data_IF_254920147030
#
_entry.id   IF_254920147030
#
_cell.length_a   1.000
_cell.length_b   1.000
_cell.length_c   1.000
_cell.angle_alpha   90.00
_cell.angle_beta   90.00
_cell.angle_gamma   90.00
#
_symmetry.space_group_name_H-M   'P 1'
#
loop_
_entity.id
_entity.type
_entity.pdbx_description
1 polymer ?
#
# COMPACT_ATOMS: atom_id res chain seq x y z
N UNK A 1 18.92 -11.28 -4.39
CA UNK A 1 19.19 -12.32 -5.23
C UNK A 1 19.71 -11.97 -6.55
N UNK A 2 19.07 -11.02 -7.67
CA UNK A 2 19.66 -10.47 -8.61
C UNK A 2 20.50 -9.74 -8.90
N UNK A 3 20.62 -8.84 -8.01
CA UNK A 3 21.43 -7.63 -7.27
C UNK A 3 22.95 -8.18 -6.98
N UNK A 4 22.82 -8.86 -6.49
CA UNK A 4 24.68 -9.79 -5.89
C UNK A 4 25.11 -10.26 -6.93
N UNK A 5 24.04 -11.90 -7.83
CA UNK A 5 24.73 -12.01 -8.82
C UNK A 5 25.13 -11.00 -10.05
N UNK A 6 24.00 -10.13 -10.37
CA UNK A 6 24.97 -9.20 -11.16
C UNK A 6 26.16 -7.96 -10.93
N UNK A 7 26.43 -8.27 -9.58
CA UNK A 7 27.24 -7.42 -9.03
C UNK A 7 29.13 -8.16 -9.37
N UNK A 8 28.32 -10.06 -8.64
CA UNK A 8 29.97 -10.40 -9.35
C UNK A 8 30.09 -11.07 -10.63
N UNK A 9 28.78 -10.84 -11.64
CA UNK A 9 29.23 -11.45 -12.99
C UNK A 9 28.28 -10.41 -13.96
N UNK A 10 28.95 -9.06 -14.10
CA UNK A 10 28.66 -7.55 -14.60
C UNK A 10 28.46 -8.35 -16.13
N UNK A 11 29.04 -9.27 -16.96
CA UNK A 11 28.84 -9.30 -18.17
C UNK A 11 27.89 -10.52 -18.70
N UNK A 12 27.81 -11.14 -17.87
CA UNK A 12 26.77 -12.60 -18.30
C UNK A 12 25.58 -12.87 -17.47
N UNK A 13 24.90 -11.60 -17.03
CA UNK A 13 23.78 -11.50 -15.76
C UNK A 13 22.62 -11.79 -16.39
N UNK A 14 22.74 -11.46 -17.58
CA UNK A 14 21.25 -11.71 -18.07
C UNK A 14 21.38 -13.55 -18.83
N UNK A 15 22.51 -13.64 -19.31
CA UNK A 15 22.19 -15.09 -19.79
C UNK A 15 22.30 -16.24 -18.76
N UNK A 16 22.17 -15.62 -17.43
CA UNK A 16 21.62 -16.57 -16.24
C UNK A 16 20.37 -16.04 -15.71
N UNK A 17 19.79 -15.33 -16.13
CA UNK A 17 18.20 -14.88 -15.34
C UNK A 17 17.40 -16.64 -15.60
N UNK A 18 17.54 -17.14 -16.30
CA UNK A 18 16.57 -18.54 -16.25
C UNK A 18 16.67 -19.50 -15.01
N UNK A 19 18.29 -19.39 -14.77
CA UNK A 19 18.80 -20.27 -13.63
C UNK A 19 18.39 -18.86 -12.36
N UNK A 20 18.44 -17.99 -12.23
CA UNK A 20 17.86 -17.37 -10.97
C UNK A 20 16.37 -17.07 -11.17
N UNK A 21 15.53 -17.27 -11.87
CA UNK A 21 14.39 -17.95 -12.22
C UNK A 21 13.69 -19.05 -11.66
N UNK A 22 14.43 -20.32 -12.03
CA UNK A 22 14.33 -21.41 -11.76
C UNK A 22 14.46 -21.36 -10.02
N UNK A 23 15.58 -21.30 -9.28
CA UNK A 23 15.93 -21.38 -8.06
C UNK A 23 15.15 -20.44 -7.38
N UNK A 24 13.98 -18.98 -8.13
CA UNK A 24 13.41 -18.15 -7.46
C UNK A 24 11.77 -19.24 -6.73
N UNK A 25 11.55 -19.91 -8.10
CA UNK A 25 10.18 -20.18 -8.32
C UNK A 25 10.43 -21.75 -7.11
N UNK A 26 11.37 -22.04 -7.25
CA UNK A 26 11.56 -23.21 -6.65
C UNK A 26 11.83 -23.30 -5.02
N UNK A 27 12.16 -22.15 -4.61
CA UNK A 27 12.38 -21.56 -3.05
C UNK A 27 11.14 -21.57 -2.55
N UNK A 28 10.73 -21.73 -1.18
CA UNK A 28 9.61 -21.05 0.02
C UNK A 28 9.49 -19.36 -0.32
N UNK A 29 8.70 -19.01 -0.40
CA UNK A 29 8.56 -17.60 0.20
C UNK A 29 8.32 -17.18 1.83
N UNK A 30 9.19 -16.57 2.37
CA UNK A 30 9.12 -16.65 3.31
C UNK A 30 7.29 -16.15 4.39
N UNK A 31 6.61 -15.41 3.38
CA UNK A 31 5.34 -15.00 3.64
C UNK A 31 4.03 -16.06 3.22
N UNK A 32 4.39 -16.75 2.40
CA UNK A 32 3.75 -18.18 1.74
C UNK A 32 3.58 -19.19 2.79
N UNK A 33 4.98 -19.35 2.88
CA UNK A 33 5.63 -20.54 3.23
C UNK A 33 5.73 -21.86 2.45
N UNK A 34 5.39 -21.55 0.80
CA UNK A 34 5.28 -22.17 -0.36
C UNK A 34 5.93 -21.85 -1.58
N UNK A 35 6.02 -22.47 -2.66
CA UNK A 35 7.24 -22.17 -3.10
C UNK A 35 6.03 -21.36 -4.66
N UNK A 36 6.58 -20.56 -5.26
CA UNK A 36 5.44 -20.42 -6.36
C UNK A 36 5.36 -21.64 -7.61
N UNK A 37 6.24 -22.67 -7.62
CA UNK A 37 6.17 -23.93 -8.19
C UNK A 37 5.01 -24.97 -7.86
N UNK A 38 5.16 -25.05 -6.32
CA UNK A 38 4.24 -25.68 -5.96
C UNK A 38 2.70 -24.97 -6.10
N UNK A 39 2.40 -23.31 -5.75
CA UNK A 39 0.95 -22.99 -6.06
C UNK A 39 0.81 -23.15 -7.34
N UNK A 40 1.28 -23.07 -8.19
CA UNK A 40 1.50 -23.00 -9.90
C UNK A 40 0.88 -24.33 -10.35
N UNK A 41 1.85 -25.58 -10.21
CA UNK A 41 2.05 -26.99 -10.43
C UNK A 41 1.28 -27.90 -9.78
N UNK A 42 1.19 -27.72 -8.46
CA UNK A 42 0.36 -28.56 -7.44
C UNK A 42 1.52 -28.92 -7.26
N UNK A 43 2.69 -29.50 -7.31
CA UNK A 43 3.87 -30.29 -6.99
C UNK A 43 5.24 -28.99 -6.85
N UNK A 44 6.33 -29.97 -6.49
CA UNK A 44 7.80 -29.28 -6.80
C UNK A 44 8.14 -29.71 -8.03
N UNK A 45 9.00 -28.97 -8.57
CA UNK A 45 9.77 -29.64 -9.71
C UNK A 45 10.94 -29.79 -9.41
N UNK A 46 11.58 -31.22 -9.95
CA UNK A 46 12.67 -31.79 -10.09
C UNK A 46 13.94 -31.09 -10.27
N UNK A 47 14.80 -30.40 -8.52
CA UNK A 47 15.91 -29.48 -8.90
C UNK A 47 16.78 -30.60 -8.86
N UNK A 48 17.80 -30.08 -9.46
CA UNK A 48 19.68 -30.46 -9.46
C UNK A 48 20.12 -31.17 -8.30
N UNK A 49 19.54 -30.92 -7.05
CA UNK A 49 19.83 -31.53 -5.43
C UNK A 49 19.23 -32.98 -5.35
N UNK A 50 18.30 -32.63 -6.25
CA UNK A 50 17.01 -34.60 -5.99
C UNK A 50 17.48 -35.22 -7.16
N UNK A 51 18.11 -35.02 -8.18
CA UNK A 51 19.06 -36.17 -9.17
C UNK A 51 20.13 -36.52 -8.11
N UNK A 52 20.60 -35.65 -7.88
CA UNK A 52 21.83 -36.61 -6.57
C UNK A 52 21.25 -37.60 -5.11
N UNK A 53 20.32 -36.60 -4.76
CA UNK A 53 19.39 -37.11 -3.47
C UNK A 53 18.70 -38.37 -3.97
N UNK A 54 18.13 -38.15 -4.95
CA UNK A 54 16.92 -39.15 -5.09
C UNK A 54 15.89 -38.86 -4.73
N UNK A 55 14.77 -39.27 -5.58
CA UNK A 55 13.35 -39.35 -5.31
C UNK A 55 13.39 -39.17 -3.81
N UNK A 56 12.18 -38.39 -3.20
CA UNK A 56 11.96 -39.31 -1.70
C UNK A 56 11.10 -40.51 -2.02
N UNK A 57 11.07 -41.31 -0.83
CA UNK A 57 10.01 -42.38 -0.72
C UNK A 57 9.28 -42.20 -1.00
N UNK A 58 8.56 -42.85 -2.19
CA UNK A 58 7.17 -42.66 -2.72
C UNK A 58 5.82 -42.46 -2.11
N UNK A 59 5.46 -40.74 -2.27
CA UNK A 59 4.19 -40.26 -1.47
C UNK A 59 3.13 -40.68 -3.15
N UNK A 60 2.71 -42.07 -3.20
CA UNK A 60 1.48 -42.27 -3.69
C UNK A 60 2.07 -42.66 -5.34
N UNK A 61 2.18 -43.90 -5.66
CA UNK A 61 1.74 -44.42 -6.71
C UNK A 61 0.35 -44.11 -7.40
N UNK A 62 0.19 -43.20 -8.53
CA UNK A 62 -0.78 -43.56 -9.33
C UNK A 62 -1.30 -44.07 -10.55
N UNK A 63 -2.33 -45.13 -10.24
CA UNK A 63 -2.27 -46.15 -10.78
C UNK A 63 -2.91 -45.76 -12.35
N UNK A 64 -3.75 -44.13 -12.34
CA UNK A 64 -4.05 -44.09 -13.78
C UNK A 64 -4.37 -42.74 -13.40
N UNK A 65 -4.66 -41.85 -14.61
CA UNK A 65 -4.61 -40.46 -15.07
C UNK A 65 -5.70 -39.93 -14.39
N UNK A 66 -6.67 -40.41 -14.04
CA UNK A 66 -7.84 -40.04 -13.71
C UNK A 66 -7.46 -39.36 -11.93
N UNK A 67 -6.97 -40.30 -11.35
CA UNK A 67 -6.54 -40.67 -9.62
C UNK A 67 -5.33 -39.90 -10.28
N UNK A 68 -4.23 -39.49 -10.64
CA UNK A 68 -3.60 -38.28 -11.02
C UNK A 68 -3.83 -36.98 -10.53
N UNK A 69 -4.79 -36.76 -11.32
CA UNK A 69 -5.63 -35.45 -11.42
C UNK A 69 -6.82 -35.25 -10.62
N UNK A 70 -7.17 -36.21 -9.68
CA UNK A 70 -7.76 -35.56 -8.38
C UNK A 70 -6.92 -35.46 -7.54
N UNK A 71 -5.72 -36.18 -7.33
CA UNK A 71 -4.62 -36.06 -6.67
C UNK A 71 -4.61 -35.01 -6.93
N UNK A 72 -3.94 -33.92 -7.39
CA UNK A 72 -3.26 -32.98 -8.51
C UNK A 72 -4.43 -31.42 -8.27
N UNK A 73 -5.44 -31.45 -8.07
CA UNK A 73 -6.58 -30.80 -7.57
C UNK A 73 -6.69 -30.70 -5.85
N UNK A 74 -6.76 -31.86 -5.28
CA UNK A 74 -6.34 -32.05 -4.15
C UNK A 74 -5.32 -30.77 -3.27
N UNK A 75 -4.16 -31.19 -3.89
CA UNK A 75 -2.76 -31.18 -3.88
C UNK A 75 -3.13 -29.37 -4.06
N UNK A 76 -3.47 -28.91 -5.07
CA UNK A 76 -3.62 -27.31 -5.15
C UNK A 76 -4.37 -26.38 -3.93
N UNK A 77 -5.28 -27.57 -3.76
CA UNK A 77 -7.10 -26.91 -2.83
C UNK A 77 -5.82 -26.53 -1.64
N UNK A 78 -5.22 -27.58 -1.18
CA UNK A 78 -4.22 -27.98 0.27
C UNK A 78 -3.34 -26.51 0.20
N UNK A 79 -2.64 -26.79 -0.96
CA UNK A 79 -0.96 -25.62 -1.07
C UNK A 79 -2.07 -24.03 -1.05
N UNK A 80 -2.77 -23.94 -1.54
CA UNK A 80 -3.77 -22.61 -1.32
C UNK A 80 -4.06 -22.71 0.15
N UNK A 81 -4.84 -23.09 0.33
CA UNK A 81 -5.75 -22.99 1.87
C UNK A 81 -4.20 -22.61 2.87
N UNK A 82 -3.30 -23.57 2.70
CA UNK A 82 -1.91 -23.61 3.57
C UNK A 82 -1.05 -21.58 3.39
N UNK A 83 -1.33 -21.38 2.06
CA UNK A 83 -1.03 -20.44 1.65
C UNK A 83 -1.61 -18.93 2.23
N UNK A 84 -2.91 -18.92 2.48
CA UNK A 84 -4.10 -18.30 3.07
C UNK A 84 -3.79 -17.98 4.11
N UNK A 85 -3.63 -19.18 4.78
CA UNK A 85 -3.62 -18.93 6.22
C UNK A 85 -1.90 -18.29 6.60
N UNK A 86 -1.11 -18.63 5.79
CA UNK A 86 0.31 -17.87 6.08
C UNK A 86 -0.21 -16.69 5.97
N UNK A 87 -0.09 -16.50 5.05
CA UNK A 87 -0.85 -14.78 4.02
C UNK A 87 -0.92 -13.87 5.08
N UNK A 88 -2.59 -14.65 5.86
CA UNK A 88 -3.46 -13.49 6.73
C UNK A 88 -2.16 -13.10 8.10
N UNK A 89 -1.23 -14.76 8.62
CA UNK A 89 -0.20 -14.02 9.71
C UNK A 89 0.85 -13.23 8.99
N UNK A 90 1.12 -13.34 8.01
CA UNK A 90 2.30 -12.69 7.60
C UNK A 90 1.45 -11.03 7.06
N UNK A 91 0.78 -10.73 6.62
CA UNK A 91 -0.38 -9.41 6.64
C UNK A 91 -0.67 -8.97 8.53
N UNK A 92 -0.55 -9.64 9.43
CA UNK A 92 -0.83 -9.27 10.72
C UNK A 92 0.50 -8.92 10.91
N UNK A 93 1.80 -9.82 10.57
CA UNK A 93 2.95 -9.09 11.29
C UNK A 93 3.38 -8.09 10.42
N UNK A 94 3.21 -8.15 9.34
CA UNK A 94 3.40 -6.81 8.23
C UNK A 94 2.95 -5.42 9.01
N UNK A 95 1.21 -5.82 8.98
CA UNK A 95 0.74 -4.58 9.76
C UNK A 95 1.04 -4.04 11.13
N UNK A 96 0.99 -4.69 12.05
CA UNK A 96 1.83 -4.42 13.07
C UNK A 96 3.63 -3.78 12.92
N UNK A 97 4.29 -4.63 12.53
CA UNK A 97 5.77 -3.56 12.07
C UNK A 97 5.43 -2.39 11.79
N UNK A 98 4.67 -2.77 10.46
CA UNK A 98 4.57 -1.10 9.93
C UNK A 98 3.81 -0.04 10.85
N UNK A 99 2.81 -0.38 11.56
CA UNK A 99 1.64 0.04 12.52
C UNK A 99 3.40 0.48 14.29
N UNK A 100 3.94 0.01 14.17
CA UNK A 100 5.42 0.39 15.22
C UNK A 100 5.71 1.87 15.02
N UNK A 101 5.87 2.82 15.47
CA UNK A 101 5.90 4.00 15.78
C UNK A 101 5.43 4.52 14.62
N UNK A 102 4.26 4.29 13.86
CA UNK A 102 3.30 5.08 13.04
C UNK A 102 2.75 6.53 14.14
N UNK A 103 3.19 7.75 13.84
CA UNK A 103 2.31 8.70 14.62
C UNK A 103 1.73 9.20 14.06
N UNK A 104 0.04 9.29 14.21
CA UNK A 104 -0.52 9.91 13.72
C UNK A 104 -0.82 11.67 13.12
N UNK A 105 -0.82 12.07 12.01
CA UNK A 105 -0.57 13.14 12.26
C UNK A 105 -2.05 13.16 10.77
N UNK A 106 -2.38 14.23 11.56
CA UNK A 106 -4.11 14.79 11.00
C UNK A 106 -4.02 16.29 10.98
N UNK A 107 -4.35 16.60 9.81
CA UNK A 107 -4.85 18.05 9.12
C UNK A 107 -5.96 18.36 9.27
N UNK A 108 -6.87 19.40 9.17
CA UNK A 108 -8.08 19.89 8.99
C UNK A 108 -8.28 20.82 8.20
N UNK A 109 -9.18 21.03 7.71
CA UNK A 109 -10.08 21.88 6.77
C UNK A 109 -9.40 23.22 7.17
N UNK A 110 -8.77 24.26 6.26
CA UNK A 110 -8.74 25.28 6.27
C UNK A 110 -7.08 25.25 7.13
N UNK A 111 -6.21 24.17 7.34
CA UNK A 111 -5.23 24.14 7.12
C UNK A 111 -4.15 24.99 6.54
N UNK A 112 -2.78 25.66 7.21
CA UNK A 112 -1.79 25.72 5.84
C UNK A 112 -0.89 24.61 6.27
N UNK A 113 -0.68 24.27 4.94
CA UNK A 113 0.59 23.02 5.12
C UNK A 113 1.62 23.53 3.38
N UNK A 114 3.17 23.15 3.55
CA UNK A 114 4.29 22.43 3.07
C UNK A 114 3.93 21.06 2.32
N UNK A 115 4.04 21.16 1.15
CA UNK A 115 3.75 20.20 -0.12
C UNK A 115 5.11 19.64 -0.11
N UNK A 116 5.59 18.16 -0.26
CA UNK A 116 7.20 17.33 -0.73
C UNK A 116 7.01 18.10 -2.19
N UNK A 117 7.97 18.53 -2.85
CA UNK A 117 8.62 18.20 -4.28
C UNK A 117 9.69 18.02 -4.35
N UNK A 118 10.48 17.14 -4.64
CA UNK A 118 11.88 16.51 -5.00
C UNK A 118 12.57 17.11 -5.65
N UNK A 119 13.63 17.95 -6.19
CA UNK A 119 14.39 18.71 -6.86
C UNK A 119 14.32 17.70 -7.52
N UNK A 120 15.07 17.81 -9.02
CA UNK A 120 15.09 17.36 -10.57
C UNK A 120 16.38 16.73 -9.92
N UNK A 121 16.98 15.81 -10.63
CA UNK A 121 18.46 15.01 -10.47
C UNK A 121 19.38 16.30 -10.71
N UNK A 122 20.68 15.95 -9.98
CA UNK A 122 21.61 17.14 -10.46
C UNK A 122 21.43 18.85 -9.59
N UNK A 123 20.40 18.91 -9.16
CA UNK A 123 19.82 20.38 -8.29
C UNK A 123 19.66 19.82 -6.44
N UNK A 124 21.23 19.58 -5.86
CA UNK A 124 21.53 19.29 -4.63
C UNK A 124 21.24 20.85 -3.46
N UNK A 125 21.08 22.00 -4.53
CA UNK A 125 20.57 22.93 -3.20
C UNK A 125 19.04 23.58 -3.16
N UNK A 126 17.99 23.29 -4.22
CA UNK A 126 17.09 22.90 -4.22
C UNK A 126 15.96 23.25 -3.18
N UNK A 127 14.83 24.13 -2.72
CA UNK A 127 14.09 23.69 -1.97
C UNK A 127 12.90 22.05 -2.13
N UNK A 128 13.50 21.61 -1.38
CA UNK A 128 12.15 20.29 -1.16
C UNK A 128 10.76 20.67 -1.27
N UNK A 129 10.64 21.45 -0.39
CA UNK A 129 9.52 21.78 0.40
C UNK A 129 8.82 23.23 -0.08
N UNK A 130 7.34 22.96 -1.14
CA UNK A 130 7.03 24.25 -1.67
C UNK A 130 5.48 24.49 -1.38
N UNK A 131 4.88 25.76 -0.75
CA UNK A 131 3.85 26.02 -0.33
C UNK A 131 4.32 27.68 -0.14
N UNK A 132 3.37 28.63 1.02
CA UNK A 132 2.14 27.56 1.41
C UNK A 132 1.31 27.29 0.42
N UNK A 133 0.17 25.72 0.83
CA UNK A 133 -0.49 25.60 0.61
C UNK A 133 -2.06 25.42 1.65
N UNK A 134 -3.45 25.37 0.87
CA UNK A 134 -4.55 25.54 1.79
C UNK A 134 -5.00 24.18 1.86
N UNK A 135 -5.27 23.39 2.96
CA UNK A 135 -6.05 22.04 3.03
C UNK A 135 -7.41 22.40 2.60
N UNK A 136 -8.21 21.84 1.52
CA UNK A 136 -9.77 22.29 0.79
C UNK A 136 -10.85 21.20 1.51
N UNK A 137 -10.10 20.05 1.61
CA UNK A 137 -10.82 18.90 1.68
C UNK A 137 -9.84 17.83 2.42
N UNK A 138 -10.91 16.81 3.24
CA UNK A 138 -9.93 15.32 3.35
C UNK A 138 -10.87 14.48 2.47
N UNK A 139 -10.26 13.57 1.97
CA UNK A 139 -10.76 12.82 0.83
C UNK A 139 -10.52 11.69 1.62
N UNK A 140 -9.60 11.33 2.39
CA UNK A 140 -9.12 9.84 2.95
C UNK A 140 -8.15 10.33 4.17
N UNK A 141 -8.28 9.61 5.89
CA UNK A 141 -7.18 9.82 6.77
C UNK A 141 -5.30 10.36 6.37
N UNK A 142 -5.51 9.48 5.07
CA UNK A 142 -4.32 9.89 4.35
C UNK A 142 -3.90 11.27 3.51
N UNK A 143 -4.97 10.93 2.88
CA UNK A 143 -5.21 11.91 1.83
C UNK A 143 -6.14 13.12 1.74
N UNK A 144 -5.48 14.16 1.61
CA UNK A 144 -5.97 15.63 1.56
C UNK A 144 -5.95 16.58 -0.05
N UNK A 145 -6.59 16.89 -0.17
CA UNK A 145 -7.04 17.79 -1.04
C UNK A 145 -6.30 19.44 -0.88
N UNK A 146 -5.15 19.71 -1.45
CA UNK A 146 -4.86 21.01 -1.14
C UNK A 146 -4.30 21.74 -2.53
N UNK A 147 -4.60 23.33 -2.34
CA UNK A 147 -4.86 23.97 -2.68
C UNK A 147 -3.73 25.42 -2.38
N UNK A 148 -3.30 26.03 -3.61
CA UNK A 148 -2.26 27.20 -3.73
C UNK A 148 -2.63 28.49 -3.89
N UNK A 149 -3.84 28.28 -4.65
CA UNK A 149 -4.61 29.84 -4.87
C UNK A 149 -6.20 29.14 -5.02
N UNK A 150 -6.91 30.23 -4.76
CA UNK A 150 -8.65 30.01 -5.45
C UNK A 150 -8.72 29.23 -6.48
N UNK A 151 -7.91 30.03 -7.51
CA UNK A 151 -8.29 29.56 -8.84
C UNK A 151 -7.07 28.51 -9.66
N UNK A 152 -6.52 28.04 -8.83
CA UNK A 152 -5.89 26.56 -9.18
C UNK A 152 -6.53 25.55 -8.84
N UNK A 153 -6.59 24.41 -9.08
CA UNK A 153 -7.41 22.92 -8.96
C UNK A 153 -6.67 22.24 -7.49
N UNK A 154 -7.41 21.77 -6.83
CA UNK A 154 -7.24 21.58 -5.82
C UNK A 154 -6.50 19.57 -6.38
N UNK A 155 -4.91 19.69 -5.70
CA UNK A 155 -4.38 18.27 -6.05
C UNK A 155 -4.09 17.49 -4.73
N UNK A 156 -4.37 15.91 -4.69
CA UNK A 156 -4.52 15.08 -3.91
C UNK A 156 -3.07 14.73 -3.57
N UNK A 157 -3.14 15.27 -2.27
CA UNK A 157 -1.51 14.51 -1.66
C UNK A 157 -1.80 13.98 -0.53
N UNK A 158 -0.79 12.50 -0.49
CA UNK A 158 -0.36 11.75 1.09
C UNK A 158 0.19 12.49 2.08
N UNK A 159 -0.29 12.26 3.22
CA UNK A 159 0.15 12.86 4.27
C UNK A 159 1.56 13.01 4.37
N UNK A 160 2.10 11.82 4.18
CA UNK A 160 3.88 12.00 3.88
C UNK A 160 4.05 12.92 3.68
N UNK A 161 3.68 13.14 2.36
CA UNK A 161 4.24 14.76 1.94
C UNK A 161 3.65 15.89 1.86
N UNK A 162 3.50 16.11 3.33
CA UNK A 162 2.45 17.25 3.91
C UNK A 162 3.16 17.22 5.13
N UNK A 163 3.61 18.73 5.83
CA UNK A 163 3.75 19.35 6.83
C UNK A 163 2.92 20.47 7.52
N UNK A 164 2.71 21.12 8.79
CA UNK A 164 2.15 22.52 8.94
C UNK A 164 2.96 23.22 8.70
N UNK A 165 2.28 24.27 8.40
CA UNK A 165 3.23 25.64 8.08
C UNK A 165 2.94 26.33 9.53
N UNK A 166 4.72 26.71 9.66
CA UNK A 166 4.85 27.66 10.79
C UNK A 166 4.99 28.74 10.75
N UNK A 167 4.72 29.03 9.72
CA UNK A 167 5.03 30.77 9.54
C UNK A 167 3.79 31.85 10.53
N UNK A 168 4.72 33.03 10.65
CA UNK A 168 3.64 33.55 11.85
C UNK A 168 2.85 34.62 10.86
N UNK A 169 2.56 34.43 9.62
CA UNK A 169 1.82 35.10 8.36
C UNK A 169 1.11 33.79 8.06
N UNK A 170 -0.19 33.26 7.95
CA UNK A 170 -0.40 32.63 6.96
C UNK A 170 -1.57 33.27 5.98
N UNK A 171 -1.15 33.30 4.54
CA UNK A 171 -2.39 33.93 3.68
C UNK A 171 -3.48 33.96 3.98
N UNK A 172 -3.89 34.63 3.36
CA UNK A 172 -5.80 34.93 3.41
C UNK A 172 -6.03 33.87 3.20
N UNK A 173 -7.20 32.91 3.97
CA UNK A 173 -7.91 31.18 4.16
C UNK A 173 -9.23 31.85 3.11
N UNK A 174 -9.34 31.46 1.62
CA UNK A 174 -10.82 31.47 0.72
C UNK A 174 -11.70 30.45 0.95
N UNK A 175 -11.58 29.52 1.92
CA UNK A 175 -12.19 29.07 2.62
C UNK A 175 -13.58 29.79 3.03
N UNK A 176 -14.89 29.72 2.62
CA UNK A 176 -15.79 30.21 3.11
C UNK A 176 -16.21 29.58 4.72
N UNK A 177 -16.07 30.82 5.70
CA UNK A 177 -16.45 30.37 7.13
C UNK A 177 -18.31 29.23 6.93
N UNK A 178 -17.78 27.86 7.04
CA UNK A 178 -19.17 27.51 7.24
C UNK A 178 -19.97 27.81 8.52
N UNK A 179 -21.08 28.16 7.72
CA UNK A 179 -21.90 28.80 9.22
C UNK A 179 -22.14 27.87 10.10
N UNK A 180 -22.18 28.39 11.43
CA UNK A 180 -22.27 27.87 12.96
C UNK A 180 -23.74 27.30 13.09
N UNK A 181 -23.93 25.98 12.49
CA UNK A 181 -25.09 25.10 12.93
C UNK A 181 -25.79 25.35 14.28
N UNK A 182 -25.34 26.62 14.93
CA UNK A 182 -25.66 26.34 16.60
C UNK A 182 -26.86 27.81 16.51
N UNK A 183 -27.44 27.79 15.78
CA UNK A 183 -28.77 28.88 16.01
C UNK A 183 -29.40 28.74 14.38
N UNK A 184 -30.28 27.21 15.55
CA UNK A 184 -31.46 27.13 14.89
C UNK A 184 -32.83 26.90 16.02
N UNK A 185 -33.67 27.68 15.61
CA UNK A 185 -34.78 28.12 16.71
C UNK A 185 -35.83 26.92 16.36
N UNK A 186 -36.32 26.90 17.29
CA UNK A 186 -37.32 25.26 16.53
C UNK A 186 -38.64 26.00 16.11
N UNK A 187 -38.52 27.52 15.14
CA UNK A 187 -39.61 28.13 14.47
C UNK A 187 -39.23 28.21 12.88
N UNK A 188 -37.98 27.96 12.91
CA UNK A 188 -36.75 27.69 11.31
C UNK A 188 -37.40 26.43 10.46
N UNK A 189 -38.29 24.83 11.02
CA UNK A 189 -38.43 24.27 10.74
C UNK A 189 -39.23 24.11 9.77
N UNK A 190 -40.37 24.31 9.49
CA UNK A 190 -41.55 24.73 9.32
C UNK A 190 -41.76 25.29 7.66
N UNK A 191 -40.88 26.03 7.49
CA UNK A 191 -40.75 26.28 5.56
C UNK A 191 -40.24 25.36 4.59
N UNK A 192 -39.48 24.08 5.28
CA UNK A 192 -38.54 23.36 4.59
C UNK A 192 -39.47 22.31 4.35
N UNK A 193 -40.34 21.49 5.04
CA UNK A 193 -41.07 20.73 4.71
C UNK A 193 -41.87 20.44 3.71
N UNK A 194 -42.14 21.23 2.61
CA UNK A 194 -42.90 20.99 1.55
C UNK A 194 -41.87 20.99 0.11
N UNK A 195 -41.22 20.94 -0.20
CA UNK A 195 -40.47 20.89 -1.43
C UNK A 195 -39.35 20.08 -0.83
N UNK A 196 -39.42 18.31 -1.25
CA UNK A 196 -38.97 17.53 -2.03
C UNK A 196 -39.23 15.91 -1.66
N UNK A 197 -40.16 15.84 -2.38
CA UNK A 197 -40.80 14.36 -2.63
C UNK A 197 -39.82 13.62 -3.72
N UNK A 198 -38.74 12.84 -3.57
CA UNK A 198 -38.42 11.51 -4.29
C UNK A 198 -38.23 10.60 -3.77
N UNK A 199 -38.49 9.50 -3.48
CA UNK A 199 -38.21 7.95 -3.33
C UNK A 199 -36.68 7.98 -4.08
N UNK A 200 -35.79 7.11 -2.84
CA UNK A 200 -34.57 5.70 -3.40
C UNK A 200 -33.96 5.58 -2.24
N UNK A 201 -34.52 4.15 -2.31
CA UNK A 201 -33.25 3.12 -1.76
C UNK A 201 -32.41 3.19 -0.77
N UNK A 202 -32.20 2.77 0.52
CA UNK A 202 -30.99 2.43 1.08
C UNK A 202 -30.31 1.27 0.47
N UNK A 203 -28.93 1.50 0.81
CA UNK A 203 -27.80 0.46 0.22
C UNK A 203 -27.01 1.06 1.92
N UNK A 204 -27.05 -0.17 2.64
CA UNK A 204 -26.17 0.01 3.96
C UNK A 204 -24.26 0.20 3.45
N UNK A 205 -23.45 0.70 3.65
CA UNK A 205 -22.22 0.65 3.83
C UNK A 205 -21.69 0.03 4.76
N UNK A 206 -20.98 -1.17 4.83
CA UNK A 206 -20.11 -1.97 5.80
C UNK A 206 -18.78 -1.16 6.01
N UNK A 207 -18.17 -0.93 7.10
CA UNK A 207 -17.06 -0.33 7.46
C UNK A 207 -16.01 -0.16 7.17
N UNK A 208 -15.22 0.63 6.51
CA UNK A 208 -13.78 0.74 5.58
C UNK A 208 -12.97 1.18 6.47
N UNK A 209 -11.95 -0.28 6.86
CA UNK A 209 -10.58 0.29 7.79
C UNK A 209 -10.02 1.26 7.17
N UNK A 210 -9.53 2.25 8.16
CA UNK A 210 -8.75 3.25 7.46
C UNK A 210 -7.33 3.03 7.98
N UNK A 211 -6.21 3.40 7.11
CA UNK A 211 -4.94 3.33 7.24
C UNK A 211 -4.22 5.10 7.99
N UNK A 212 -3.38 4.47 8.67
CA UNK A 212 -3.07 6.15 9.35
C UNK A 212 -1.44 6.25 8.52
N UNK A 213 -0.94 7.63 8.17
CA UNK A 213 -0.05 7.75 7.54
C UNK A 213 1.70 7.92 8.53
N UNK A 214 2.46 7.76 7.44
CA UNK A 214 4.15 7.25 8.49
C UNK A 214 4.74 8.95 8.31
N UNK A 215 5.44 9.06 9.39
CA UNK A 215 6.51 9.68 9.67
C UNK A 215 7.74 8.95 8.77
N UNK A 216 7.85 8.88 7.67
CA UNK A 216 9.49 8.42 7.10
C UNK A 216 10.50 9.17 7.32
N UNK A 217 11.30 8.62 8.41
CA UNK A 217 12.70 9.44 8.83
C UNK A 217 12.98 9.59 7.13
N UNK A 218 13.79 10.57 6.75
CA UNK A 218 14.22 10.91 5.72
C UNK A 218 15.56 9.66 5.67
N UNK A 219 15.60 8.82 4.50
CA UNK A 219 16.40 7.96 4.56
C UNK A 219 18.24 8.57 4.87
N UNK A 220 18.35 8.19 5.95
CA UNK A 220 20.43 8.91 6.20
C UNK A 220 20.98 8.08 4.83
N UNK A 221 20.81 8.89 4.10
CA UNK A 221 21.97 8.22 2.93
C UNK A 221 23.16 9.53 3.08
N UNK A 222 24.35 8.72 3.70
CA UNK A 222 25.67 9.41 4.07
C UNK A 222 25.45 10.69 4.68
N UNK A 223 26.22 10.30 6.18
CA UNK A 223 26.89 11.80 6.83
C UNK A 223 28.56 11.04 6.44
N UNK A 224 29.13 12.36 5.33
CA UNK A 224 30.37 12.23 5.10
C UNK A 224 31.32 12.44 7.11
N UNK A 225 31.76 11.90 7.06
CA UNK A 225 33.24 12.03 8.34
C UNK A 225 33.80 13.90 8.17
#
# INVERSE_FOLDING_TARGET
MLSLFAHENPQDWDDNIPYLLMAYRSTEHASTKCSPNLLMLGREVTMPIDLIAGPPPEETEHYCPIQYVEWLKSAMATAFDFENEHLKVAAKIQKRNYDIGLRERGYEVGDWVWRWYPPDAGQKLKLRWTGPYLVVNKISPLTYGIQKSIHVRPLSVHVDHIKPYEGQHPPENWLAPQPDISILTEDDIDEISHEIDISHHSATPSPVKTRVGRIVKPREMYSPS
#
